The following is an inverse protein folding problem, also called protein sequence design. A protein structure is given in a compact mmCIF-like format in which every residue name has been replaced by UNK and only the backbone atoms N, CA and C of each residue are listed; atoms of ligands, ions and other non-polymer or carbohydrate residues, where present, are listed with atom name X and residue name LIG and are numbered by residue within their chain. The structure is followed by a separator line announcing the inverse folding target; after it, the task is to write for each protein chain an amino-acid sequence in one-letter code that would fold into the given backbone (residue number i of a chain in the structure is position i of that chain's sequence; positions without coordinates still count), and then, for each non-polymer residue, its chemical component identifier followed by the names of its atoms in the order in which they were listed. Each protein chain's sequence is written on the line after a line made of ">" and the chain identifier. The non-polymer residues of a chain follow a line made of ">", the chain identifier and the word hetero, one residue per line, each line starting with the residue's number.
data_IF_401387353652
#
_entry.id   IF_401387353652
#
_cell.length_a   1.000
_cell.length_b   1.000
_cell.length_c   1.000
_cell.angle_alpha   90.00
_cell.angle_beta   90.00
_cell.angle_gamma   90.00
#
_symmetry.space_group_name_H-M   'P 1'
#
loop_
_entity.id
_entity.type
_entity.pdbx_description
1 polymer ?
#
# COMPACT_ATOMS: atom_id res chain seq x y z
N UNK A 1 -9.23 6.59 -23.92
CA UNK A 1 -9.36 5.39 -22.81
C UNK A 1 -9.58 5.47 -21.54
N UNK A 2 -10.16 4.80 -21.00
CA UNK A 2 -10.75 4.99 -19.24
C UNK A 2 -9.46 4.16 -18.58
N UNK A 3 -8.70 5.54 -17.77
CA UNK A 3 -7.01 4.80 -17.07
C UNK A 3 -7.93 4.39 -15.99
N UNK A 4 -6.80 3.22 -15.35
CA UNK A 4 -7.19 2.69 -13.98
C UNK A 4 -5.89 2.97 -13.28
N UNK A 5 -5.53 3.56 -12.22
CA UNK A 5 -5.15 3.96 -11.36
C UNK A 5 -4.63 2.40 -10.10
N UNK A 6 -3.64 2.06 -10.17
CA UNK A 6 -3.43 0.88 -9.18
C UNK A 6 -2.60 1.26 -7.86
N UNK A 7 -2.71 1.53 -6.78
CA UNK A 7 -2.10 2.51 -6.08
C UNK A 7 -1.53 1.24 -4.16
N UNK A 8 -0.18 1.44 -4.42
CA UNK A 8 -0.04 0.92 -2.97
C UNK A 8 0.59 2.07 -1.73
N UNK A 9 -0.13 2.12 -1.10
CA UNK A 9 0.35 3.37 0.08
C UNK A 9 0.66 2.89 1.05
N UNK A 10 1.86 3.00 1.67
CA UNK A 10 2.06 2.76 3.29
C UNK A 10 3.28 3.54 3.39
N UNK A 11 3.79 2.85 4.63
CA UNK A 11 5.32 2.92 5.07
C UNK A 11 6.18 1.93 5.39
N UNK A 12 6.75 1.43 4.67
CA UNK A 12 7.37 0.11 4.36
C UNK A 12 8.65 -0.20 5.72
N UNK A 13 9.13 0.87 6.61
CA UNK A 13 10.01 1.12 7.71
C UNK A 13 9.14 1.15 8.84
N UNK A 14 7.81 0.76 8.92
CA UNK A 14 7.15 0.46 9.83
C UNK A 14 6.19 -0.77 9.97
N UNK A 15 6.82 -2.03 9.73
CA UNK A 15 6.01 -3.16 9.79
C UNK A 15 4.92 -3.27 8.87
N UNK A 16 3.66 -3.44 9.54
CA UNK A 16 2.04 -3.78 8.58
C UNK A 16 2.54 -2.73 7.67
N UNK A 17 2.84 -1.52 8.15
CA UNK A 17 2.32 -0.31 7.39
C UNK A 17 2.02 -0.40 6.17
N UNK A 18 3.62 -0.97 5.68
CA UNK A 18 4.26 -1.42 4.24
C UNK A 18 2.98 -2.17 3.67
N UNK A 19 2.20 -2.69 4.11
CA UNK A 19 1.35 -3.49 3.28
C UNK A 19 1.07 -3.26 1.92
N UNK A 20 0.56 -2.13 1.98
CA UNK A 20 0.00 -1.50 0.74
C UNK A 20 0.98 -1.15 -0.38
N UNK A 21 2.21 -1.10 -0.21
CA UNK A 21 3.29 -0.79 -0.99
C UNK A 21 3.97 -2.61 -1.57
N UNK A 22 3.67 -3.25 -0.73
CA UNK A 22 4.21 -4.46 -0.62
C UNK A 22 3.27 -5.56 -1.73
N UNK A 23 1.82 -5.08 -1.53
CA UNK A 23 0.80 -5.35 -1.94
C UNK A 23 0.99 -5.06 -3.60
N UNK A 24 0.82 -3.70 -4.02
CA UNK A 24 1.39 -3.49 -5.16
C UNK A 24 2.67 -4.14 -6.13
N UNK A 25 3.72 -4.24 -5.64
CA UNK A 25 4.83 -4.48 -5.82
C UNK A 25 4.12 -6.16 -6.63
N UNK A 26 3.86 -6.61 -5.20
CA UNK A 26 3.43 -8.35 -5.77
C UNK A 26 2.48 -8.46 -7.23
N UNK A 27 1.18 -7.12 -6.96
CA UNK A 27 0.27 -7.43 -7.80
C UNK A 27 0.95 -7.46 -9.41
N UNK A 28 2.03 -6.06 -9.46
CA UNK A 28 2.63 -5.68 -10.95
C UNK A 28 3.74 -7.54 -10.82
N UNK A 29 4.34 -7.71 -10.22
CA UNK A 29 4.70 -9.08 -10.31
C UNK A 29 4.05 -9.98 -10.54
N UNK A 30 3.00 -10.47 -10.51
CA UNK A 30 1.80 -11.17 -10.84
C UNK A 30 1.18 -11.04 -11.88
N UNK A 31 0.74 -9.79 -12.67
CA UNK A 31 0.26 -9.75 -13.63
C UNK A 31 1.10 -8.80 -14.59
N UNK A 32 0.98 -9.37 -16.19
CA UNK A 32 1.62 -8.26 -17.23
C UNK A 32 0.98 -7.08 -17.31
N UNK A 33 1.65 -6.13 -17.86
CA UNK A 33 1.19 -4.97 -18.19
C UNK A 33 0.31 -4.44 -19.13
N UNK A 34 -0.99 -3.43 -18.80
CA UNK A 34 -2.27 -3.43 -19.32
C UNK A 34 -2.10 -2.28 -19.74
N UNK A 35 -2.68 -2.27 -21.05
CA UNK A 35 -2.60 -0.77 -21.59
C UNK A 35 -3.34 0.56 -20.90
N UNK A 36 -4.42 -0.15 -20.21
CA UNK A 36 -5.83 0.75 -19.24
C UNK A 36 -5.15 1.01 -17.53
N UNK A 37 -3.90 0.03 -17.52
CA UNK A 37 -3.76 -0.12 -16.06
C UNK A 37 -2.29 0.95 -15.96
N UNK A 38 -2.37 1.85 -14.68
CA UNK A 38 -1.18 2.26 -14.03
C UNK A 38 -0.78 1.49 -13.19
N UNK A 39 -0.11 1.04 -12.70
CA UNK A 39 0.35 0.39 -11.43
C UNK A 39 1.62 1.26 -11.12
N UNK A 40 1.25 1.74 -9.64
CA UNK A 40 2.49 3.04 -8.65
C UNK A 40 2.75 2.15 -7.48
N UNK A 41 4.10 1.95 -6.91
CA UNK A 41 4.23 2.38 -6.00
C UNK A 41 4.22 4.17 -5.20
N UNK A 42 2.91 4.22 -4.16
CA UNK A 42 2.69 5.76 -3.95
C UNK A 42 3.47 5.74 -2.50
N UNK A 43 3.70 4.79 -1.77
CA UNK A 43 4.73 4.73 -0.78
C UNK A 43 4.02 6.30 0.73
N UNK A 44 4.83 6.80 0.75
CA UNK A 44 4.30 8.02 1.73
C UNK A 44 4.40 9.34 0.42
N UNK A 45 4.29 9.30 -0.15
CA UNK A 45 4.84 10.24 -1.67
C UNK A 45 3.73 11.73 -1.44
N UNK A 46 2.58 11.65 -1.04
CA UNK A 46 1.64 12.34 -0.22
C UNK A 46 1.49 13.28 -1.37
N UNK A 47 1.57 14.32 -1.76
CA UNK A 47 1.00 15.63 -2.89
C UNK A 47 1.86 14.81 -4.32
N UNK A 48 2.32 14.14 -4.25
CA UNK A 48 3.30 13.94 -5.72
C UNK A 48 2.51 12.99 -6.50
N UNK A 49 1.22 12.68 -5.91
CA UNK A 49 0.01 11.71 -6.20
C UNK A 49 -0.89 12.10 -6.80
N UNK A 50 -1.01 13.65 -6.40
CA UNK A 50 -2.19 14.37 -7.55
C UNK A 50 -2.43 14.25 -8.77
N UNK A 51 -1.47 14.59 -9.40
CA UNK A 51 -1.59 14.32 -11.06
C UNK A 51 -2.04 12.74 -11.29
N UNK A 52 -1.38 12.01 -10.65
CA UNK A 52 -1.61 10.50 -11.45
C UNK A 52 -2.85 10.28 -10.83
N UNK A 53 -3.91 10.66 -9.46
CA UNK A 53 -5.22 10.79 -9.29
C UNK A 53 -6.05 11.41 -10.05
N UNK A 54 -5.63 12.22 -10.61
CA UNK A 54 -6.90 13.05 -11.43
C UNK A 54 -6.77 13.06 -12.76
N UNK A 55 -5.53 12.53 -13.25
CA UNK A 55 -5.53 11.49 -14.86
C UNK A 55 -6.54 10.22 -15.11
N UNK A 56 -6.66 9.56 -13.56
CA UNK A 56 -7.36 8.37 -13.38
C UNK A 56 -8.82 8.46 -13.66
N UNK A 57 -9.26 7.58 -14.58
CA UNK A 57 -10.61 7.75 -14.20
C UNK A 57 -11.46 6.57 -13.13
N UNK A 58 -10.40 5.93 -12.67
CA UNK A 58 -10.83 4.81 -11.99
C UNK A 58 -9.42 4.42 -10.78
N UNK A 59 -9.34 4.37 -9.69
CA UNK A 59 -7.94 4.49 -9.22
C UNK A 59 -8.97 3.26 -7.92
N UNK A 60 -7.77 1.89 -7.86
CA UNK A 60 -7.81 0.78 -6.92
C UNK A 60 -6.77 1.14 -5.83
N UNK A 61 -6.69 1.16 -4.49
CA UNK A 61 -5.87 1.25 -3.48
C UNK A 61 -5.62 0.38 -2.64
N UNK A 62 -4.30 0.03 -2.45
CA UNK A 62 -3.83 -1.07 -1.52
C UNK A 62 -3.67 -0.26 -0.11
N UNK A 63 -3.99 -0.23 1.07
CA UNK A 63 -3.63 0.01 2.27
C UNK A 63 -4.21 -0.95 3.67
N UNK A 64 -2.98 -0.21 4.41
CA UNK A 64 -3.14 -0.83 6.57
C UNK A 64 -4.41 -0.32 6.67
N UNK A 65 -5.03 -0.58 7.12
CA UNK A 65 -6.17 0.29 7.83
C UNK A 65 -6.85 -0.71 8.99
N UNK A 66 -6.97 0.61 10.42
CA UNK A 66 -7.69 -0.34 11.42
C UNK A 66 -8.87 -0.02 11.66
N UNK A 67 -9.84 -1.27 11.50
CA UNK A 67 -11.35 -1.88 11.21
C UNK A 67 -11.43 -2.28 12.90
N UNK A 68 -10.55 -2.03 13.43
CA UNK A 68 -10.78 -2.27 15.03
C UNK A 68 -11.19 -4.09 15.25
N UNK A 69 -10.45 -4.88 14.11
CA UNK A 69 -10.81 -6.54 13.55
C UNK A 69 -9.62 -7.10 14.01
N UNK A 70 -9.90 -8.60 13.74
CA UNK A 70 -8.94 -9.80 14.17
C UNK A 70 -7.94 -8.99 12.87
N UNK A 71 -6.45 -9.09 13.18
CA UNK A 71 -5.14 -9.06 12.51
C UNK A 71 -5.08 -9.41 11.06
N UNK A 72 -5.14 -9.36 9.86
CA UNK A 72 -4.97 -9.87 8.93
C UNK A 72 -6.48 -9.84 8.27
N UNK A 73 -7.79 -9.26 8.62
CA UNK A 73 -8.88 -9.33 7.75
C UNK A 73 -8.76 -8.04 6.92
N UNK A 74 -8.90 -9.19 5.45
CA UNK A 74 -9.24 -7.89 4.47
C UNK A 74 -10.42 -7.29 3.94
N UNK A 75 -10.59 -6.05 3.83
CA UNK A 75 -11.58 -4.93 3.13
C UNK A 75 -11.79 -5.16 1.51
N UNK A 76 -12.66 -4.93 1.00
CA UNK A 76 -12.75 -4.41 -0.63
C UNK A 76 -13.93 -3.02 -0.22
N UNK A 77 -13.32 -1.82 0.25
CA UNK A 77 -14.60 -0.91 0.52
C UNK A 77 -14.68 -0.13 -1.02
N UNK A 78 -16.23 0.29 -1.29
CA UNK A 78 -16.73 0.73 -2.25
C UNK A 78 -17.44 1.69 -2.57
N UNK A 79 -17.58 2.61 -3.12
CA UNK A 79 -18.65 3.70 -2.93
C UNK A 79 -18.82 4.20 -1.39
N UNK A 80 -19.92 4.29 -0.76
CA UNK A 80 -20.14 5.16 0.56
C UNK A 80 -19.05 4.23 1.24
N UNK A 81 -18.49 3.23 1.70
CA UNK A 81 -17.64 2.25 2.47
C UNK A 81 -16.12 3.27 2.21
N UNK A 82 -15.90 3.70 1.07
CA UNK A 82 -14.29 4.48 1.11
C UNK A 82 -14.56 5.34 1.76
N UNK A 83 -15.76 6.06 2.54
CA UNK A 83 -15.57 7.47 3.67
C UNK A 83 -15.62 6.63 4.86
N UNK A 84 -15.23 5.84 5.03
CA UNK A 84 -14.71 4.90 6.11
C UNK A 84 -13.53 4.54 6.12
N UNK A 85 -12.88 4.43 4.82
CA UNK A 85 -11.11 4.57 4.63
C UNK A 85 -10.66 6.07 5.10
N UNK A 86 -11.39 6.92 4.33
CA UNK A 86 -10.87 8.35 4.80
C UNK A 86 -10.92 8.80 6.12
N UNK A 87 -11.67 8.36 7.24
CA UNK A 87 -11.84 8.52 8.22
C UNK A 87 -10.78 7.71 9.19
N UNK A 88 -10.89 6.21 8.65
CA UNK A 88 -9.71 5.84 9.77
C UNK A 88 -8.44 6.18 9.33
N UNK A 89 -7.66 6.52 10.03
CA UNK A 89 -6.54 7.28 10.63
C UNK A 89 -5.63 6.13 10.99
N UNK A 90 -4.51 5.39 10.79
CA UNK A 90 -3.43 5.08 11.51
C UNK A 90 -2.55 5.97 11.39
N UNK A 91 -1.79 6.94 9.82
CA UNK A 91 -1.01 7.18 9.99
C UNK A 91 -0.64 8.61 9.24
N UNK A 92 0.28 9.48 9.05
CA UNK A 92 0.34 10.70 8.53
C UNK A 92 -0.26 10.97 7.08
N UNK A 93 0.53 10.03 6.43
CA UNK A 93 0.43 9.54 4.84
C UNK A 93 -1.13 9.39 4.24
N UNK A 94 -2.26 8.57 5.51
CA UNK A 94 -3.39 8.82 4.78
C UNK A 94 -3.91 9.95 5.68
N UNK A 95 -3.54 10.67 5.84
CA UNK A 95 -4.24 11.85 6.06
C UNK A 95 -3.88 12.49 4.40
N UNK A 96 -2.25 12.81 4.16
CA UNK A 96 -2.08 13.36 3.16
C UNK A 96 -3.20 12.90 1.67
N UNK A 97 -3.59 11.35 1.86
CA UNK A 97 -4.57 10.70 0.65
C UNK A 97 -6.07 11.49 0.73
N UNK A 98 -6.48 11.61 2.01
CA UNK A 98 -7.61 12.08 1.91
C UNK A 98 -8.00 13.50 1.63
N UNK A 99 -6.79 14.51 1.32
CA UNK A 99 -6.24 15.85 1.72
C UNK A 99 -6.21 15.98 -0.44
N UNK A 100 -5.33 14.88 -0.90
CA UNK A 100 -5.69 14.88 -2.42
C UNK A 100 -6.82 14.20 -3.03
N UNK A 101 -7.45 13.95 -2.38
CA UNK A 101 -8.90 13.11 -2.84
C UNK A 101 -9.90 14.23 -2.56
N UNK A 102 -9.53 14.97 -1.66
CA UNK A 102 -10.50 16.11 -1.58
C UNK A 102 -10.20 17.21 -2.81
N UNK A 103 -8.52 17.70 -2.95
CA UNK A 103 -8.42 18.47 -3.46
C UNK A 103 -8.92 17.99 -5.41
N UNK A 104 -8.73 17.18 -5.16
CA UNK A 104 -9.18 16.34 -6.61
C UNK A 104 -10.71 16.26 -6.85
N UNK A 105 -11.38 16.62 -5.59
CA UNK A 105 -12.88 16.51 -5.99
C UNK A 105 -13.21 18.14 -6.14
N UNK A 106 -12.47 18.77 -5.62
CA UNK A 106 -12.75 20.25 -5.52
C UNK A 106 -12.58 20.91 -7.27
N UNK A 107 -11.26 20.15 -7.92
CA UNK A 107 -10.81 20.35 -9.46
C UNK A 107 -11.55 20.08 -10.09
N UNK A 108 -12.36 18.82 -9.61
CA UNK A 108 -13.68 17.85 -10.77
C UNK A 108 -12.99 16.68 -11.23
N UNK A 109 -11.82 16.45 -10.85
CA UNK A 109 -11.29 15.35 -11.30
C UNK A 109 -11.31 13.88 -10.38
N UNK A 110 -12.15 14.08 -9.89
CA UNK A 110 -12.26 12.66 -8.50
C UNK A 110 -12.16 11.78 -9.33
N UNK A 111 -11.74 10.73 -9.40
CA UNK A 111 -11.83 9.51 -10.18
C UNK A 111 -13.49 8.89 -10.04
N UNK A 112 -14.09 8.42 -11.03
CA UNK A 112 -15.47 8.42 -11.02
C UNK A 112 -15.74 6.89 -10.05
N UNK A 113 -14.89 5.95 -10.26
CA UNK A 113 -14.63 4.67 -9.06
C UNK A 113 -13.52 4.81 -8.64
N UNK A 114 -13.91 4.24 -7.08
CA UNK A 114 -12.29 4.24 -6.12
C UNK A 114 -12.63 2.82 -5.11
N UNK A 115 -11.91 2.56 -5.39
CA UNK A 115 -11.96 0.91 -4.64
C UNK A 115 -10.18 0.72 -3.65
N UNK A 116 -11.00 0.66 -2.31
CA UNK A 116 -9.80 0.19 -1.50
C UNK A 116 -9.43 -1.40 -1.00
N UNK A 117 -8.61 -1.92 -1.46
CA UNK A 117 -8.50 -3.08 -0.38
C UNK A 117 -7.38 -3.01 0.86
N UNK A 118 -8.38 -2.99 1.86
CA UNK A 118 -7.59 -2.35 3.17
C UNK A 118 -7.36 -4.06 3.82
N UNK A 119 -6.36 -3.91 4.65
CA UNK A 119 -6.01 -5.18 5.91
C UNK A 119 -5.92 -4.46 7.16
N UNK A 120 -6.06 -4.98 7.97
CA UNK A 120 -6.45 -4.75 9.26
C UNK A 120 -4.97 -5.00 10.08
N UNK A 121 -3.64 -4.28 10.41
CA UNK A 121 -2.29 -4.91 10.99
C UNK A 121 -2.55 -5.74 12.11
N UNK A 122 -1.38 -6.35 12.14
CA UNK A 122 -0.73 -6.57 13.92
C UNK A 122 -0.24 -6.09 14.53
N UNK A 123 1.04 -5.29 13.57
CA UNK A 123 1.84 -4.76 14.55
C UNK A 123 2.46 -3.24 13.51
N UNK A 124 2.18 -2.33 14.72
CA UNK A 124 2.79 -0.81 13.54
C UNK A 124 3.61 -0.13 14.08
N UNK A 125 4.36 -0.59 15.29
CA UNK A 125 5.27 0.47 16.00
C UNK A 125 6.68 -0.18 15.87
N UNK A 126 6.56 -1.36 15.14
CA UNK A 126 8.06 -1.69 14.96
C UNK A 126 8.59 -1.51 13.82
N UNK A 127 9.60 -0.45 14.01
CA UNK A 127 10.53 0.93 13.13
C UNK A 127 11.39 0.03 12.75
N UNK A 128 11.79 0.15 11.18
CA UNK A 128 12.58 -1.37 10.58
C UNK A 128 12.28 -2.76 10.29
N UNK A 129 10.95 -3.05 10.62
CA UNK A 129 10.13 -4.28 10.80
C UNK A 129 9.56 -4.36 9.48
N UNK A 130 9.86 -5.88 9.11
CA UNK A 130 8.70 -6.09 7.73
C UNK A 130 7.59 -6.54 8.39
N UNK A 131 6.86 -6.77 6.77
CA UNK A 131 5.40 -7.74 7.08
C UNK A 131 5.35 -8.38 8.36
N UNK A 132 4.41 -8.54 8.85
CA UNK A 132 4.09 -9.82 9.91
C UNK A 132 3.88 -10.88 9.10
N UNK A 133 4.18 -12.02 9.77
CA UNK A 133 3.60 -13.42 9.13
C UNK A 133 2.40 -13.26 8.79
N UNK A 134 0.88 -13.18 9.76
CA UNK A 134 0.12 -12.92 9.53
C UNK A 134 -0.34 -11.94 8.22
N UNK A 135 -0.01 -11.00 8.40
CA UNK A 135 -0.52 -9.46 7.43
C UNK A 135 0.23 -10.33 5.72
N UNK A 136 1.22 -10.66 5.45
CA UNK A 136 2.63 -11.28 4.51
C UNK A 136 1.70 -12.33 3.72
N UNK A 137 0.97 -13.35 4.53
CA UNK A 137 0.26 -14.53 3.89
C UNK A 137 -0.83 -14.27 3.59
N UNK A 138 -1.73 -13.15 3.42
CA UNK A 138 -2.72 -11.95 3.04
C UNK A 138 -2.12 -11.89 1.66
N UNK A 139 -1.09 -10.80 1.49
CA UNK A 139 -1.09 -10.73 0.20
C UNK A 139 -1.01 -11.05 -1.40
N UNK A 140 -1.01 -12.77 -1.43
CA UNK A 140 -1.53 -12.94 -2.40
C UNK A 140 -2.90 -13.21 -2.92
N UNK A 141 -3.81 -12.85 -1.62
CA UNK A 141 -5.15 -12.96 -1.88
C UNK A 141 -5.81 -11.22 -1.99
N UNK A 142 -5.10 -10.35 -1.59
CA UNK A 142 -5.39 -8.99 -1.33
C UNK A 142 -5.00 -9.08 -3.00
N UNK A 143 -3.97 -9.76 -3.97
CA UNK A 143 -3.45 -8.98 -5.16
C UNK A 143 -4.77 -9.88 -6.29
N UNK A 144 -5.40 -11.45 -5.67
CA UNK A 144 -6.58 -11.57 -6.42
C UNK A 144 -7.52 -10.79 -6.19
N UNK A 145 -8.05 -10.39 -5.23
CA UNK A 145 -9.01 -9.19 -5.06
C UNK A 145 -8.76 -7.91 -5.90
N UNK A 146 -7.94 -7.58 -5.80
CA UNK A 146 -7.89 -6.58 -7.28
C UNK A 146 -7.36 -6.86 -8.19
N UNK A 147 -7.21 -8.12 -8.98
CA UNK A 147 -7.92 -8.40 -10.24
C UNK A 147 -9.14 -8.88 -10.22
N UNK A 148 -9.86 -9.31 -9.59
CA UNK A 148 -11.40 -9.30 -9.35
C UNK A 148 -11.94 -7.81 -9.52
N UNK A 149 -11.58 -7.28 -8.69
CA UNK A 149 -12.29 -5.60 -8.92
C UNK A 149 -11.68 -4.71 -10.79
N UNK A 150 -10.30 -5.17 -11.09
CA UNK A 150 -10.14 -5.11 -12.26
C UNK A 150 -11.36 -5.58 -13.06
N UNK A 151 -11.50 -6.48 -13.40
CA UNK A 151 -12.21 -7.81 -14.18
C UNK A 151 -13.89 -6.76 -13.96
N UNK A 152 -14.42 -6.49 -13.08
CA UNK A 152 -15.29 -6.13 -12.52
C UNK A 152 -15.75 -4.54 -13.54
N UNK A 153 -14.69 -3.90 -14.03
CA UNK A 153 -14.35 -2.57 -14.48
C UNK A 153 -13.97 -3.03 -16.04
N UNK A 154 -14.32 -4.54 -16.64
CA UNK A 154 -14.08 -4.99 -17.54
C UNK A 154 -12.41 -5.28 -18.55
N UNK A 155 -11.59 -5.28 -16.92
CA UNK A 155 -9.98 -5.31 -17.57
C UNK A 155 -9.88 -6.67 -16.96
N UNK A 156 -9.27 -7.66 -18.34
CA UNK A 156 -8.87 -8.59 -18.06
C UNK A 156 -7.22 -8.66 -17.75
N UNK A 157 -6.92 -9.51 -16.97
CA UNK A 157 -5.33 -9.30 -16.68
C UNK A 157 -4.74 -10.65 -16.89
N UNK A 158 -3.66 -10.89 -17.66
CA UNK A 158 -2.97 -11.85 -18.07
C UNK A 158 -1.78 -12.12 -16.83
N UNK A 159 -1.53 -13.24 -16.18
CA UNK A 159 -0.57 -13.33 -15.19
C UNK A 159 0.75 -13.60 -16.19
N UNK A 160 1.70 -13.16 -15.55
CA UNK A 160 3.04 -12.74 -15.91
C UNK A 160 3.75 -14.81 -16.02
N UNK A 161 4.32 -14.67 -16.93
CA UNK A 161 5.11 -15.95 -17.48
C UNK A 161 5.88 -16.14 -15.79
N UNK A 162 6.03 -17.36 -15.58
CA UNK A 162 6.98 -18.02 -14.55
C UNK A 162 8.42 -17.61 -15.09
N UNK A 163 9.23 -17.06 -13.70
CA UNK A 163 10.55 -16.88 -14.21
C UNK A 163 10.95 -15.34 -15.16
N UNK A 164 9.73 -14.52 -15.84
CA UNK A 164 9.80 -13.21 -16.33
C UNK A 164 10.53 -12.33 -15.43
N UNK A 165 11.25 -11.73 -16.12
CA UNK A 165 11.49 -10.64 -15.20
C UNK A 165 11.11 -9.06 -15.49
N UNK A 166 10.70 -8.68 -14.10
CA UNK A 166 10.27 -7.38 -14.00
C UNK A 166 11.00 -6.46 -13.29
N UNK A 167 10.83 -5.28 -13.92
CA UNK A 167 11.39 -4.00 -12.95
C UNK A 167 10.72 -3.93 -11.85
N UNK A 168 11.41 -3.48 -11.15
CA UNK A 168 10.97 -3.10 -9.67
C UNK A 168 10.01 -1.77 -9.60
N UNK A 169 8.71 -2.19 -9.12
CA UNK A 169 8.07 -0.62 -8.85
C UNK A 169 9.02 0.66 -7.81
N UNK A 170 10.22 -0.19 -7.42
CA UNK A 170 10.86 0.77 -6.22
C UNK A 170 11.97 0.73 -6.50
N UNK A 171 13.15 1.52 -5.93
CA UNK A 171 14.25 1.21 -6.33
C UNK A 171 14.75 -0.52 -5.80
N UNK A 172 15.92 -0.51 -6.16
CA UNK A 172 15.87 -2.28 -6.04
C UNK A 172 16.23 -2.52 -4.30
N UNK A 173 17.01 -1.10 -4.04
CA UNK A 173 17.32 -1.42 -2.67
C UNK A 173 16.21 -1.64 -1.45
N UNK A 174 15.15 -1.03 -1.80
CA UNK A 174 13.70 -1.29 -1.05
C UNK A 174 13.05 -2.61 -1.44
N UNK A 175 13.31 -3.02 -2.29
CA UNK A 175 12.26 -4.36 -2.88
C UNK A 175 12.82 -5.58 -1.45
N UNK A 176 11.47 -6.14 -1.06
CA UNK A 176 11.41 -6.96 0.22
C UNK A 176 12.78 -8.36 0.30
N UNK A 177 13.20 -8.63 -0.91
CA UNK A 177 14.05 -9.96 -0.46
C UNK A 177 15.31 -9.24 0.30
N UNK A 178 15.98 -7.71 -0.21
CA UNK A 178 16.75 -7.10 -0.13
C UNK A 178 16.89 -6.60 1.08
N UNK A 179 15.84 -5.73 1.42
CA UNK A 179 15.30 -5.38 2.35
C UNK A 179 15.26 -5.96 4.03
N UNK A 180 14.60 -7.04 3.59
CA UNK A 180 14.70 -8.00 4.77
C UNK A 180 16.22 -9.22 4.51
N UNK A 181 17.28 -9.32 3.93
CA UNK A 181 18.27 -9.64 4.26
C UNK A 181 19.16 -8.88 4.60
N UNK A 182 19.08 -7.63 4.57
CA UNK A 182 19.88 -6.45 5.14
C UNK A 182 19.42 -6.03 6.29
N UNK A 183 18.20 -6.59 6.72
CA UNK A 183 17.81 -6.05 8.30
C UNK A 183 18.93 -6.66 9.41
N UNK A 184 19.14 -5.93 10.34
CA UNK A 184 20.07 -6.28 11.55
C UNK A 184 19.21 -7.26 12.02
N UNK A 185 19.71 -7.95 12.94
CA UNK A 185 19.31 -9.17 13.75
C UNK A 185 18.81 -8.28 15.14
N UNK A 186 17.59 -9.13 15.73
CA UNK A 186 16.89 -8.12 16.73
C UNK A 186 17.96 -7.55 17.65
N UNK A 187 19.02 -8.43 18.13
CA UNK A 187 20.12 -8.26 19.10
C UNK A 187 21.29 -7.10 18.63
N UNK A 188 20.65 -7.46 17.35
CA UNK A 188 21.83 -5.74 16.80
C UNK A 188 21.22 -4.39 16.34
N UNK A 189 19.59 -4.54 16.13
CA UNK A 189 19.09 -3.33 15.85
C UNK A 189 18.61 -2.56 16.86
N UNK A 190 18.90 -1.15 17.00
CA UNK A 190 18.84 -0.34 18.07
C UNK A 190 17.32 0.42 17.73
N UNK A 191 16.64 -0.19 18.19
CA UNK A 191 15.00 0.00 17.65
C UNK A 191 14.70 1.27 19.03
N UNK A 192 15.28 1.51 19.73
CA UNK A 192 14.90 2.53 20.69
C UNK A 192 15.64 3.55 20.83
N UNK A 193 17.00 3.96 20.07
CA UNK A 193 17.62 4.84 19.44
C UNK A 193 18.92 4.63 20.03
N UNK A 194 19.94 5.33 20.18
CA UNK A 194 21.35 5.15 20.90
C UNK A 194 21.18 5.57 22.53
N UNK A 195 21.28 4.89 23.31
CA UNK A 195 21.02 4.77 24.46
C UNK A 195 21.88 5.87 25.55
N UNK A 196 23.01 6.60 24.87
CA UNK A 196 23.58 7.52 25.14
C UNK A 196 23.19 8.84 25.19
N UNK A 197 22.20 8.66 24.50
CA UNK A 197 21.38 10.22 24.35
C UNK A 197 19.92 10.28 24.91
N UNK A 198 19.70 9.04 25.35
CA UNK A 198 18.16 9.34 26.56
C UNK A 198 18.76 9.64 27.85
N UNK A 199 18.34 10.56 28.42
CA UNK A 199 18.55 11.47 29.73
C UNK A 199 18.51 9.92 30.70
N UNK A 200 19.52 10.27 31.36
CA UNK A 200 19.81 9.02 32.86
C UNK A 200 18.86 9.77 33.87
N UNK A 201 17.61 8.86 33.93
CA UNK A 201 17.20 9.39 34.90
C UNK A 201 15.54 9.62 35.00
N UNK A 202 15.43 8.67 35.77
CA UNK A 202 13.81 8.78 35.47
C UNK A 202 13.11 7.35 35.98
N UNK A 203 13.51 6.72 37.27
CA UNK A 203 12.85 5.62 38.24
C UNK A 203 11.25 6.82 38.84
#
# INVERSE_FOLDING_TARGET
>A
MKTTLVLGIGNILWADEGFGVRAVEAFHETYADHPDVSVRDGGTLGAYLLNDIEEAERLLVFDCCDFHEEPGTLHVLRGDEVKIWTSTKISPHQTGMNDLLAVAQFQGNLPEEIVVIGIQPDELNDYGGSLTKKIRVRVPEAVALAAAELARWGIALEKRPAGEKVESLSTASLGLNLYESERPSEEEACRTGDVRFFPQGGR
#
